data_IF_535980415837
#
_entry.id   IF_535980415837
#
_cell.length_a   1.000
_cell.length_b   1.000
_cell.length_c   1.000
_cell.angle_alpha   90.00
_cell.angle_beta   90.00
_cell.angle_gamma   90.00
#
_symmetry.space_group_name_H-M   'P 1'
#
loop_
_entity.id
_entity.type
_entity.pdbx_description
1 polymer ?
#
# COMPACT_ATOMS: atom_id res chain seq x y z
N UNK A 1 12.12 -3.07 3.36
CA UNK A 1 10.64 -3.83 3.38
C UNK A 1 10.07 -4.01 1.84
N UNK A 2 10.32 -2.58 1.03
CA UNK A 2 9.60 -2.71 -0.15
C UNK A 2 10.30 -3.79 -1.05
N UNK A 3 11.25 -3.68 -1.24
CA UNK A 3 12.63 -4.22 -2.12
C UNK A 3 11.81 -6.23 -2.23
N UNK A 4 11.49 -6.52 -0.80
CA UNK A 4 11.17 -7.60 -0.39
C UNK A 4 9.85 -8.57 -0.38
N UNK A 5 8.81 -7.49 -0.96
CA UNK A 5 7.50 -7.46 -1.48
C UNK A 5 7.62 -7.45 -2.44
N UNK A 6 7.98 -6.27 -3.23
CA UNK A 6 7.78 -5.88 -4.21
C UNK A 6 9.32 -5.64 -5.36
N UNK A 7 9.34 -7.22 -5.78
CA UNK A 7 10.16 -6.89 -6.53
C UNK A 7 11.08 -6.06 -7.87
N UNK A 8 9.99 -5.50 -8.12
CA UNK A 8 10.18 -4.29 -9.30
C UNK A 8 11.18 -3.35 -8.71
N UNK A 9 10.84 -3.08 -6.96
CA UNK A 9 11.34 -1.57 -6.99
C UNK A 9 13.10 -1.78 -6.45
N UNK A 10 14.08 -2.93 -6.94
CA UNK A 10 15.10 -3.31 -6.97
C UNK A 10 15.16 -2.55 -8.41
N UNK A 11 14.75 -2.48 -9.48
CA UNK A 11 14.89 -1.39 -10.97
C UNK A 11 14.20 -0.63 -10.52
N UNK A 12 13.37 0.21 -9.78
CA UNK A 12 12.48 1.30 -10.03
C UNK A 12 12.66 1.64 -8.24
N UNK A 13 13.63 1.85 -7.24
CA UNK A 13 14.08 2.18 -5.75
C UNK A 13 12.74 3.82 -5.58
N UNK A 14 12.32 3.80 -4.48
CA UNK A 14 11.87 5.56 -4.28
C UNK A 14 12.81 6.30 -4.83
N UNK A 15 14.04 6.48 -4.83
CA UNK A 15 14.94 7.22 -5.41
C UNK A 15 14.98 8.00 -6.62
N UNK A 16 14.61 6.63 -7.18
CA UNK A 16 14.68 6.82 -9.02
C UNK A 16 12.79 7.28 -9.29
N UNK A 17 12.13 6.64 -8.56
CA UNK A 17 10.37 6.84 -8.58
C UNK A 17 9.94 8.15 -8.56
N UNK A 18 10.73 8.76 -7.34
CA UNK A 18 9.94 9.97 -6.38
C UNK A 18 9.98 11.49 -7.08
N UNK A 19 11.42 11.39 -7.99
CA UNK A 19 11.86 12.38 -9.13
C UNK A 19 10.87 12.63 -10.20
N UNK A 20 10.52 11.59 -10.85
CA UNK A 20 9.98 11.09 -12.00
C UNK A 20 8.53 11.33 -11.47
N UNK A 21 7.89 10.87 -10.82
CA UNK A 21 6.41 11.36 -10.02
C UNK A 21 6.57 12.96 -10.05
N UNK A 22 7.07 13.48 -9.31
CA UNK A 22 7.33 15.07 -8.95
C UNK A 22 7.94 16.01 -10.26
N UNK A 23 8.30 15.37 -11.15
CA UNK A 23 8.55 15.89 -12.88
C UNK A 23 7.51 16.00 -13.30
N UNK A 24 6.96 14.67 -13.24
CA UNK A 24 5.38 14.31 -14.12
C UNK A 24 4.25 15.13 -13.27
N UNK A 25 4.01 15.62 -12.60
CA UNK A 25 3.00 16.60 -11.68
C UNK A 25 3.25 18.13 -12.18
N UNK A 26 4.82 18.50 -12.08
CA UNK A 26 5.01 19.82 -12.47
C UNK A 26 4.36 19.50 -14.19
N UNK A 27 4.82 19.02 -14.87
CA UNK A 27 4.35 19.07 -16.34
C UNK A 27 2.77 18.86 -16.55
N UNK A 28 2.17 17.83 -15.94
CA UNK A 28 1.00 17.99 -16.30
C UNK A 28 0.10 18.29 -15.68
N UNK A 29 0.38 18.94 -14.50
CA UNK A 29 -0.68 19.29 -13.37
C UNK A 29 -1.83 18.78 -12.64
N UNK A 30 -1.29 17.44 -12.89
CA UNK A 30 -2.46 15.94 -12.66
C UNK A 30 -2.21 15.72 -11.14
N UNK A 31 -3.61 15.06 -10.20
CA UNK A 31 -3.24 14.87 -9.13
C UNK A 31 -2.63 13.24 -8.95
N UNK A 32 -2.08 13.07 -7.85
CA UNK A 32 -1.23 11.31 -7.79
C UNK A 32 -2.38 10.74 -6.93
N UNK A 33 -2.87 9.48 -6.72
CA UNK A 33 -2.45 8.72 -6.07
C UNK A 33 -1.82 7.77 -5.57
N UNK A 34 -1.37 7.88 -4.18
CA UNK A 34 -0.04 7.28 -3.79
C UNK A 34 -0.76 6.10 -2.62
N UNK A 35 -1.05 4.86 -3.15
CA UNK A 35 -1.43 3.95 -2.54
C UNK A 35 -0.44 3.43 -1.62
N UNK A 36 -0.68 3.45 -0.47
CA UNK A 36 0.20 3.06 0.21
C UNK A 36 -0.52 1.86 1.36
N UNK A 37 -0.45 0.45 1.67
CA UNK A 37 -0.56 -0.80 2.28
C UNK A 37 0.26 -0.95 3.48
N UNK A 38 -1.22 -0.87 4.48
CA UNK A 38 -0.93 -1.05 5.80
C UNK A 38 -0.28 -2.51 6.25
N UNK A 39 0.54 -3.02 6.53
CA UNK A 39 0.94 -4.34 7.07
C UNK A 39 0.91 -4.32 8.87
N UNK A 40 0.14 -4.91 9.47
CA UNK A 40 -0.34 -4.84 10.98
C UNK A 40 0.91 -5.26 11.75
N UNK A 41 1.85 -4.40 12.41
CA UNK A 41 3.18 -4.74 13.16
C UNK A 41 4.17 -4.90 12.32
N UNK A 42 4.36 -4.24 10.85
CA UNK A 42 5.01 -3.91 9.76
C UNK A 42 5.45 -2.68 9.58
N UNK A 43 4.74 -2.00 9.27
CA UNK A 43 4.92 -0.59 8.72
C UNK A 43 3.58 -0.03 8.55
N UNK A 44 3.11 -0.25 10.26
CA UNK A 44 1.66 0.70 10.53
C UNK A 44 1.96 1.47 11.82
N UNK A 45 3.36 1.47 11.47
CA UNK A 45 3.82 2.46 13.30
C UNK A 45 3.91 4.29 12.84
N UNK A 46 3.66 4.90 13.88
CA UNK A 46 3.25 6.28 13.75
C UNK A 46 5.12 6.55 13.34
N UNK A 47 6.06 6.18 13.30
CA UNK A 47 6.88 6.75 12.99
C UNK A 47 7.07 6.22 11.47
N UNK A 48 6.32 5.31 11.28
CA UNK A 48 6.30 4.73 9.34
C UNK A 48 5.42 5.90 8.65
N UNK A 49 4.63 6.36 9.34
CA UNK A 49 3.38 7.82 8.71
C UNK A 49 4.45 8.81 9.03
N UNK A 50 5.38 8.86 9.89
CA UNK A 50 6.30 10.43 9.80
C UNK A 50 7.19 10.30 9.01
N UNK A 51 7.96 9.25 8.29
CA UNK A 51 8.85 8.68 7.39
C UNK A 51 7.88 8.46 6.15
N UNK A 52 6.74 8.65 5.88
CA UNK A 52 6.00 8.57 4.59
C UNK A 52 5.88 10.18 4.30
N UNK A 53 5.38 10.75 5.70
CA UNK A 53 4.93 12.15 5.34
C UNK A 53 6.27 13.12 5.10
N UNK A 54 7.89 12.92 5.44
CA UNK A 54 8.35 13.31 5.37
C UNK A 54 9.12 12.94 3.96
N UNK A 55 9.11 11.85 3.60
CA UNK A 55 9.20 11.47 1.82
C UNK A 55 8.19 12.26 1.38
N UNK A 56 6.96 12.48 1.15
CA UNK A 56 6.26 13.38 0.04
C UNK A 56 6.90 14.30 0.12
N UNK A 57 6.98 15.27 1.52
CA UNK A 57 7.25 16.85 1.79
C UNK A 57 8.39 17.28 1.30
N UNK A 58 9.64 16.14 1.10
CA UNK A 58 10.53 16.27 -0.12
C UNK A 58 10.42 16.68 -1.65
N UNK A 59 9.02 16.24 -1.84
CA UNK A 59 9.05 16.92 -2.99
C UNK A 59 7.60 17.95 -3.84
N UNK A 60 8.19 18.65 -4.21
CA UNK A 60 6.90 20.18 -3.86
C UNK A 60 5.71 19.78 -5.00
N UNK A 61 6.52 19.50 -6.12
CA UNK A 61 4.83 19.15 -6.87
C UNK A 61 3.75 18.00 -6.31
N UNK A 62 4.43 16.57 -5.70
CA UNK A 62 3.93 15.64 -4.91
C UNK A 62 3.05 15.71 -3.94
N UNK A 63 3.88 16.67 -2.71
CA UNK A 63 3.26 17.34 -1.88
C UNK A 63 1.96 18.20 -1.88
N UNK A 64 1.91 18.84 -3.24
CA UNK A 64 0.60 19.63 -3.78
C UNK A 64 -0.24 19.06 -4.29
N UNK A 65 -0.15 17.86 -5.19
CA UNK A 65 -1.02 17.28 -5.63
C UNK A 65 -1.40 15.77 -5.33
N UNK A 66 -0.35 14.89 -4.35
CA UNK A 66 -0.23 13.80 -3.94
C UNK A 66 -1.58 13.78 -3.51
N UNK A 67 -2.24 12.63 -3.28
CA UNK A 67 -3.25 11.58 -2.16
C UNK A 67 -2.67 10.61 -1.71
N UNK A 68 -2.43 10.75 -0.52
CA UNK A 68 -2.70 9.34 -0.18
C UNK A 68 -3.68 8.51 -0.23
N UNK A 69 -3.37 7.04 -0.34
CA UNK A 69 -5.05 6.51 -0.25
C UNK A 69 -4.44 5.09 0.44
N UNK A 70 -4.52 5.03 1.51
CA UNK A 70 -4.19 3.59 2.75
C UNK A 70 -5.36 2.93 2.49
N UNK A 71 -4.59 1.30 2.31
CA UNK A 71 -4.90 0.22 2.09
C UNK A 71 -5.05 -0.59 3.35
N UNK A 72 -5.95 -0.88 4.07
CA UNK A 72 -5.40 -2.36 4.97
C UNK A 72 -5.61 -3.64 4.35
N UNK A 73 -4.31 -4.31 4.35
CA UNK A 73 -3.98 -5.58 4.92
C UNK A 73 -5.10 -6.54 4.44
N UNK A 74 -5.60 -7.38 3.62
CA UNK A 74 -6.43 -8.53 3.71
C UNK A 74 -5.62 -9.90 3.47
N UNK A 75 -5.22 -10.44 4.72
CA UNK A 75 -4.71 -11.70 4.53
C UNK A 75 -4.89 -13.11 3.45
N UNK A 76 -4.46 -13.41 2.90
CA UNK A 76 -4.48 -14.31 1.89
C UNK A 76 -3.99 -15.40 1.71
N UNK A 77 -4.74 -16.77 1.38
CA UNK A 77 -4.02 -17.98 1.48
C UNK A 77 -3.44 -18.87 0.18
N UNK A 78 -2.06 -19.42 0.01
CA UNK A 78 -1.51 -19.55 -1.04
C UNK A 78 -2.48 -21.07 -1.69
N UNK A 79 -2.08 -21.54 -3.11
CA UNK A 79 -2.72 -22.35 -3.53
C UNK A 79 -2.91 -24.00 -2.83
N UNK A 80 -2.32 -23.84 -1.76
CA UNK A 80 -2.77 -24.90 -1.00
C UNK A 80 -3.56 -24.70 0.63
N UNK A 81 -3.66 -23.22 0.52
CA UNK A 81 -5.00 -22.80 1.63
C UNK A 81 -4.11 -22.79 2.55
N UNK A 82 -2.38 -22.83 2.69
CA UNK A 82 -2.10 -21.89 4.14
C UNK A 82 -1.90 -20.27 4.05
N UNK A 83 -2.57 -19.85 4.99
CA UNK A 83 -2.16 -18.40 5.57
C UNK A 83 -0.82 -17.75 5.21
N UNK A 84 -0.89 -16.75 4.26
CA UNK A 84 0.18 -16.00 4.24
C UNK A 84 0.60 -15.29 6.06
N UNK A 85 2.01 -14.76 6.07
CA UNK A 85 1.99 -14.09 7.56
C UNK A 85 1.69 -12.89 7.50
N UNK A 86 1.33 -12.40 7.31
CA UNK A 86 0.84 -11.02 7.10
C UNK A 86 -0.65 -10.52 7.74
N UNK A 87 -0.78 -9.71 8.52
CA UNK A 87 -2.26 -9.44 8.84
C UNK A 87 -2.59 -7.50 8.62
N UNK A 88 -3.47 -7.43 8.90
CA UNK A 88 -4.05 -5.60 8.80
C UNK A 88 -3.56 -5.74 10.31
N UNK A 89 -3.71 -4.23 10.09
CA UNK A 89 -3.31 -3.29 11.10
C UNK A 89 -4.80 -2.93 11.98
N UNK A 90 -4.35 -2.99 13.35
CA UNK A 90 -5.90 -2.59 14.09
C UNK A 90 -6.30 -1.45 14.08
N UNK A 91 -7.67 -1.57 13.95
CA UNK A 91 -8.67 -0.07 14.06
C UNK A 91 -7.82 1.32 14.55
N UNK A 92 -7.34 0.89 16.08
CA UNK A 92 -6.34 1.62 17.13
C UNK A 92 -4.96 1.79 16.39
N UNK A 93 -4.18 1.17 15.59
CA UNK A 93 -2.97 1.41 15.14
C UNK A 93 -3.13 2.50 14.00
N UNK A 94 -4.27 1.72 12.82
CA UNK A 94 -4.79 2.68 11.82
C UNK A 94 -5.25 4.44 12.35
N UNK A 95 -6.11 4.49 12.72
CA UNK A 95 -6.69 5.64 13.70
C UNK A 95 -4.86 6.79 14.04
N UNK A 96 -3.99 6.01 14.47
CA UNK A 96 -2.72 6.71 14.83
C UNK A 96 -2.18 7.03 13.66
N UNK A 97 -2.28 6.27 12.93
CA UNK A 97 -1.59 6.38 11.51
C UNK A 97 -2.41 7.29 10.99
N UNK A 98 -3.36 7.58 10.72
CA UNK A 98 -4.31 8.32 10.34
C UNK A 98 -3.89 9.98 10.60
N UNK A 99 -3.99 10.02 12.04
CA UNK A 99 -3.92 11.20 12.71
C UNK A 99 -2.16 11.49 12.90
N UNK A 100 -1.41 10.68 12.69
CA UNK A 100 0.08 11.25 12.33
C UNK A 100 -0.04 11.70 10.70
N UNK A 101 -0.59 11.17 10.06
CA UNK A 101 -0.77 12.15 8.85
C UNK A 101 -1.22 13.80 8.27
N UNK A 102 -2.22 13.22 9.19
CA UNK A 102 -3.36 14.70 9.39
C UNK A 102 -2.87 16.21 10.18
N UNK A 103 -2.18 15.47 11.34
CA UNK A 103 -1.17 16.59 12.13
C UNK A 103 0.08 17.12 11.47
N UNK A 104 0.59 16.41 9.99
CA UNK A 104 1.67 16.74 9.23
C UNK A 104 0.89 17.18 8.53
N UNK A 105 -0.38 17.22 7.61
CA UNK A 105 -1.14 17.88 6.73
C UNK A 105 -0.66 17.01 5.64
N UNK A 106 -0.12 15.69 5.16
CA UNK A 106 -0.66 14.82 4.65
C UNK A 106 -1.83 14.47 4.27
N UNK A 107 -2.10 15.18 2.87
CA UNK A 107 -3.85 14.64 2.75
C UNK A 107 -4.19 13.11 2.33
N UNK A 108 -5.08 12.28 2.47
CA UNK A 108 -5.37 11.14 2.75
C UNK A 108 -6.88 10.38 2.80
N UNK A 109 -6.81 9.73 2.07
CA UNK A 109 -7.98 8.52 1.79
C UNK A 109 -8.00 7.32 2.54
N UNK A 110 -9.31 6.83 3.38
CA UNK A 110 -8.98 4.98 3.29
C UNK A 110 -9.88 4.45 2.46
N UNK A 111 -9.64 3.21 1.62
CA UNK A 111 -10.47 2.74 1.10
C UNK A 111 -10.54 1.41 1.92
N UNK A 112 -12.16 1.84 1.79
CA UNK A 112 -12.65 0.35 3.01
C UNK A 112 -12.87 -0.62 1.62
N UNK A 113 -12.21 -1.57 2.15
CA UNK A 113 -12.47 -3.10 1.96
C UNK A 113 -13.79 -3.69 2.26
N UNK A 114 -14.39 -4.43 1.07
CA UNK A 114 -15.54 -4.81 1.18
C UNK A 114 -15.09 -6.48 0.38
N UNK A 115 -16.10 -7.20 1.08
CA UNK A 115 -16.19 -8.79 0.80
C UNK A 115 -15.40 -9.40 1.61
N UNK A 116 -14.47 -8.91 2.43
CA UNK A 116 -13.84 -10.16 3.57
C UNK A 116 -14.28 -11.11 3.84
N UNK A 117 -15.61 -11.19 4.10
CA UNK A 117 -16.30 -11.95 5.14
C UNK A 117 -16.65 -13.49 3.74
N UNK A 118 -16.66 -12.96 2.92
CA UNK A 118 -16.94 -14.19 1.80
C UNK A 118 -15.62 -14.27 0.50
N UNK A 119 -14.58 -13.46 1.13
CA UNK A 119 -13.26 -13.88 0.62
C UNK A 119 -13.10 -13.27 -1.17
N UNK A 120 -13.56 -12.09 -1.34
CA UNK A 120 -13.77 -11.55 -2.10
C UNK A 120 -13.07 -10.18 -2.42
N UNK A 121 -12.56 -9.90 -1.14
CA UNK A 121 -11.93 -8.63 -0.98
C UNK A 121 -10.62 -8.43 -1.84
N UNK A 122 -9.91 -7.32 -2.32
CA UNK A 122 -8.27 -7.03 -3.26
C UNK A 122 -7.52 -8.34 -2.79
N UNK A 123 -7.00 -9.00 -3.63
CA UNK A 123 -6.39 -10.05 -3.22
C UNK A 123 -6.34 -11.10 -3.00
N UNK A 124 -7.65 -11.26 -2.04
CA UNK A 124 -8.06 -12.90 -1.88
C UNK A 124 -8.47 -13.77 -3.69
N UNK A 125 -9.09 -13.56 -4.11
CA UNK A 125 -9.49 -13.88 -5.53
C UNK A 125 -8.25 -14.89 -6.14
N UNK A 126 -7.05 -14.23 -5.96
CA UNK A 126 -5.91 -14.53 -6.60
C UNK A 126 -4.91 -16.02 -5.99
N UNK A 127 -5.34 -16.30 -4.61
CA UNK A 127 -5.38 -17.84 -3.97
C UNK A 127 -6.07 -18.51 -4.16
N UNK A 128 -7.46 -18.12 -5.04
CA UNK A 128 -8.50 -19.37 -5.29
C UNK A 128 -7.96 -19.98 -6.92
N UNK A 129 -6.89 -19.93 -7.22
CA UNK A 129 -6.85 -20.62 -8.76
C UNK A 129 -6.42 -21.86 -8.79
N UNK A 130 -7.62 -23.02 -9.17
CA UNK A 130 -7.20 -24.45 -9.17
C UNK A 130 -5.81 -24.74 -9.23
N UNK A 131 -5.25 -25.60 -8.53
CA UNK A 131 -3.70 -26.36 -9.11
C UNK A 131 -4.71 -26.61 -10.82
N UNK A 132 -3.50 -27.30 -11.58
CA UNK A 132 -3.33 -27.21 -13.03
C UNK A 132 -4.06 -28.70 -12.47
N UNK A 133 -4.92 -29.07 -13.66
CA UNK A 133 -5.13 -30.33 -13.65
C UNK A 133 -4.64 -31.17 -14.62
N UNK A 134 -3.85 -32.02 -13.61
CA UNK A 134 -2.92 -32.78 -14.39
C UNK A 134 -3.56 -33.61 -15.52
N UNK A 135 -3.86 -33.37 -16.38
CA UNK A 135 -4.45 -33.93 -17.66
C UNK A 135 -3.10 -34.82 -17.89
N UNK A 136 -3.28 -36.09 -17.56
CA UNK A 136 -2.43 -37.45 -18.05
C UNK A 136 -3.25 -37.64 -19.09
N UNK A 137 -2.31 -37.73 -20.50
CA UNK A 137 -2.63 -38.85 -21.32
C UNK A 137 -1.73 -39.68 -21.84
#
# INVERSE_FOLDING_TARGET
LRSRLMPINRTYPLGTLMPALDRYVAVTNRRLMLEYLLLGGVNDSPDEARRLADLLRAWPNVSRLGLVNLLTYNPTRDAYGHWDAFKGPTERTLATFEDTLTARGIPWTRRVSFGSEIGGACGQLAGEAAPPQNTQL
#
